data_IF_596759623053
#
_entry.id   IF_596759623053
#
_cell.length_a   1.000
_cell.length_b   1.000
_cell.length_c   1.000
_cell.angle_alpha   90.00
_cell.angle_beta   90.00
_cell.angle_gamma   90.00
#
_symmetry.space_group_name_H-M   'P 1'
#
loop_
_entity.id
_entity.type
_entity.pdbx_description
1 polymer ?
#
# COMPACT_ATOMS: atom_id res chain seq x y z
N UNK A 1 -9.84 6.68 25.54
CA UNK A 1 -8.91 7.74 25.01
C UNK A 1 -8.32 8.86 25.30
N UNK A 2 -7.26 9.13 24.48
CA UNK A 2 -6.91 10.67 24.69
C UNK A 2 -7.49 11.89 23.58
N UNK A 3 -7.47 11.55 22.68
CA UNK A 3 -8.40 12.44 21.18
C UNK A 3 -7.32 12.80 20.67
N UNK A 4 -6.32 12.07 20.41
CA UNK A 4 -4.54 12.18 19.93
C UNK A 4 -5.36 10.99 18.21
N UNK A 5 -4.80 12.19 17.38
CA UNK A 5 -4.70 11.94 16.08
C UNK A 5 -3.54 10.85 15.34
N UNK A 6 -3.55 9.71 14.85
CA UNK A 6 -2.38 8.90 14.28
C UNK A 6 -2.43 8.93 12.79
N UNK A 7 -1.06 10.17 12.46
CA UNK A 7 -1.04 9.90 10.66
C UNK A 7 0.26 9.04 10.50
N UNK A 8 -0.89 8.14 10.09
CA UNK A 8 0.31 6.74 9.08
C UNK A 8 1.44 7.46 7.62
N UNK A 9 2.45 6.85 8.02
CA UNK A 9 3.45 7.13 7.29
C UNK A 9 3.74 6.04 6.51
N UNK A 10 3.73 6.13 4.85
CA UNK A 10 3.99 4.68 4.16
C UNK A 10 2.96 3.75 3.78
N UNK A 11 2.09 4.34 4.13
CA UNK A 11 0.78 3.61 3.88
C UNK A 11 0.78 2.73 3.48
N UNK A 12 1.47 2.89 1.92
CA UNK A 12 0.95 1.76 0.77
C UNK A 12 2.63 0.95 0.73
N UNK A 13 3.53 0.62 2.01
CA UNK A 13 4.65 -0.08 2.38
C UNK A 13 5.97 0.04 1.31
N UNK A 14 6.26 1.14 1.14
CA UNK A 14 6.83 2.21 0.29
C UNK A 14 7.10 1.74 -1.10
N UNK A 15 5.72 1.34 -1.38
CA UNK A 15 5.18 1.66 -2.88
C UNK A 15 5.24 0.24 -3.25
N UNK A 16 5.68 -0.90 -2.47
CA UNK A 16 4.99 -2.39 -2.02
C UNK A 16 3.87 -2.61 -2.72
N UNK A 17 2.47 -1.71 -2.01
CA UNK A 17 1.00 -2.35 -2.68
C UNK A 17 0.51 -1.56 -3.70
N UNK A 18 1.16 -0.69 -4.32
CA UNK A 18 0.94 0.04 -5.60
C UNK A 18 1.51 -0.19 -6.53
N UNK A 19 2.69 -0.76 -6.43
CA UNK A 19 3.74 -1.57 -7.79
C UNK A 19 4.13 -2.84 -7.75
N UNK A 20 3.28 -3.36 -8.81
CA UNK A 20 3.32 -5.20 -9.35
C UNK A 20 4.91 -6.03 -8.48
N UNK A 21 4.85 -6.71 -7.89
CA UNK A 21 6.01 -7.65 -7.52
C UNK A 21 7.20 -7.47 -8.66
N UNK A 22 6.60 -7.50 -9.78
CA UNK A 22 7.46 -7.86 -11.12
C UNK A 22 8.08 -6.12 -11.00
N UNK A 23 8.08 -5.28 -10.74
CA UNK A 23 8.76 -4.28 -10.54
C UNK A 23 10.01 -4.33 -9.36
N UNK A 24 9.92 -5.14 -8.48
CA UNK A 24 10.84 -5.39 -7.32
C UNK A 24 11.58 -6.54 -8.34
N UNK A 25 11.66 -7.11 -9.34
CA UNK A 25 12.79 -7.65 -9.43
C UNK A 25 13.38 -6.67 -10.41
N UNK A 26 12.82 -5.96 -11.12
CA UNK A 26 13.45 -4.70 -11.86
C UNK A 26 13.80 -3.60 -10.91
N UNK A 27 14.05 -3.36 -9.81
CA UNK A 27 14.96 -2.82 -8.64
C UNK A 27 16.23 -2.95 -9.37
N UNK A 28 16.69 -1.64 -10.05
CA UNK A 28 17.97 -1.48 -9.98
C UNK A 28 18.94 -1.33 -8.77
N UNK A 29 19.88 -2.25 -8.80
CA UNK A 29 21.04 -2.54 -7.76
C UNK A 29 20.79 -1.03 -6.92
N UNK A 30 20.37 -0.09 -7.10
CA UNK A 30 20.34 1.19 -6.41
C UNK A 30 19.59 0.90 -4.55
N UNK A 31 20.95 0.97 -3.74
CA UNK A 31 21.44 0.43 -2.83
C UNK A 31 19.87 0.33 -1.19
N UNK A 32 19.36 1.34 -1.43
CA UNK A 32 18.37 1.46 -0.30
C UNK A 32 17.18 0.68 -0.24
N UNK A 33 16.91 -0.21 -1.65
CA UNK A 33 15.85 -1.47 -1.35
C UNK A 33 16.58 -2.28 -0.49
N UNK A 34 17.36 -2.96 -0.78
CA UNK A 34 18.55 -4.37 -0.62
C UNK A 34 18.34 -4.04 1.17
N UNK A 35 18.51 -2.66 1.46
CA UNK A 35 18.81 -2.76 2.93
C UNK A 35 17.30 -2.82 4.01
N UNK A 36 16.26 -2.43 3.44
CA UNK A 36 14.79 -3.32 3.56
C UNK A 36 14.82 -4.35 3.91
N UNK A 37 14.59 -4.89 5.11
CA UNK A 37 13.97 -6.30 5.38
C UNK A 37 13.11 -7.19 4.68
N UNK A 38 12.20 -6.38 4.27
CA UNK A 38 10.86 -7.01 3.52
C UNK A 38 11.34 -6.93 2.04
N UNK A 39 12.54 -6.90 1.63
CA UNK A 39 13.21 -7.03 -0.09
C UNK A 39 13.87 -7.57 0.06
N UNK A 40 14.48 -8.37 1.29
CA UNK A 40 15.41 -9.64 1.36
C UNK A 40 14.79 -10.67 0.87
N UNK A 41 15.44 -11.33 0.15
CA UNK A 41 15.00 -13.01 -1.16
C UNK A 41 14.04 -13.88 0.59
N UNK A 42 14.40 -13.73 0.84
CA UNK A 42 13.12 -14.79 2.08
C UNK A 42 11.94 -13.93 2.18
N UNK A 43 12.36 -12.84 2.87
CA UNK A 43 11.52 -12.07 3.11
C UNK A 43 10.05 -11.71 2.06
N UNK A 44 10.86 -11.06 0.93
CA UNK A 44 10.30 -10.77 -0.58
C UNK A 44 9.36 -12.32 -0.64
N UNK A 45 9.61 -13.33 -0.94
CA UNK A 45 9.05 -15.04 -1.26
C UNK A 45 7.71 -14.78 -0.43
N UNK A 46 8.04 -14.56 0.60
CA UNK A 46 6.62 -14.36 2.06
C UNK A 46 5.81 -13.64 1.44
N UNK A 47 6.21 -12.29 1.52
CA UNK A 47 5.61 -11.55 1.13
C UNK A 47 5.06 -10.91 -0.37
N UNK A 48 5.51 -11.51 -1.24
CA UNK A 48 4.86 -12.09 -2.49
C UNK A 48 3.65 -12.96 -2.32
N UNK A 49 3.28 -13.84 -1.79
CA UNK A 49 2.08 -14.60 -0.98
C UNK A 49 1.06 -13.97 -0.49
N UNK A 50 1.76 -13.23 0.05
CA UNK A 50 0.75 -11.92 0.73
C UNK A 50 0.01 -11.21 0.15
N UNK A 51 0.64 -10.49 -0.97
CA UNK A 51 0.87 -9.34 -1.52
C UNK A 51 -0.54 -10.02 -3.28
N UNK A 52 -0.62 -11.17 -3.06
CA UNK A 52 -0.84 -12.07 -4.07
C UNK A 52 -2.77 -12.12 -3.56
N UNK A 53 -2.67 -12.31 -2.49
CA UNK A 53 -4.05 -12.72 -1.49
C UNK A 53 -4.86 -11.35 -1.36
N UNK A 54 -4.01 -10.34 -1.07
CA UNK A 54 -4.36 -8.91 -1.30
C UNK A 54 -4.95 -8.71 -2.68
N UNK A 55 -4.44 -8.90 -3.95
CA UNK A 55 -4.65 -8.40 -5.05
C UNK A 55 -6.28 -9.52 -5.23
N UNK A 56 -5.94 -10.74 -4.77
CA UNK A 56 -7.30 -11.43 -5.22
C UNK A 56 -8.63 -10.54 -4.55
N UNK A 57 -8.40 -10.13 -3.14
CA UNK A 57 -9.43 -9.12 -2.34
C UNK A 57 -9.54 -8.22 -3.02
N UNK A 58 -8.81 -7.96 -3.87
CA UNK A 58 -8.82 -6.27 -4.43
C UNK A 58 -9.92 -6.29 -5.75
N UNK A 59 -9.37 -7.49 -6.11
CA UNK A 59 -10.67 -8.04 -7.38
C UNK A 59 -11.58 -8.43 -7.54
N UNK A 60 -12.08 -9.17 -6.19
CA UNK A 60 -12.95 -9.15 -6.22
C UNK A 60 -14.06 -8.11 -5.51
N UNK A 61 -13.27 -6.96 -4.88
CA UNK A 61 -13.98 -5.42 -4.70
C UNK A 61 -13.74 -4.57 -5.97
N UNK A 62 -13.42 -5.12 -7.16
CA UNK A 62 -13.30 -4.10 -7.99
C UNK A 62 -12.50 -2.76 -7.75
N UNK A 63 -11.05 -2.86 -7.20
CA UNK A 63 -10.61 -1.74 -6.52
C UNK A 63 -8.91 -2.33 -7.25
N UNK A 64 -8.42 -1.75 -6.84
CA UNK A 64 -6.51 -1.46 -7.02
C UNK A 64 -6.19 -1.69 -5.74
N UNK A 65 -4.63 -3.04 -5.44
CA UNK A 65 -4.36 -3.39 -4.01
C UNK A 65 -3.93 -2.35 -3.09
N UNK A 66 -3.34 -0.80 -3.99
CA UNK A 66 -3.47 0.24 -3.13
C UNK A 66 -4.39 1.02 -2.54
N UNK A 67 -6.02 0.77 -3.23
CA UNK A 67 -6.69 1.19 -2.92
C UNK A 67 -7.52 0.54 -1.56
N UNK A 68 -7.30 -1.04 -1.86
CA UNK A 68 -7.93 -1.69 -0.53
C UNK A 68 -6.83 -1.66 0.88
N UNK A 69 -5.43 -1.10 0.47
CA UNK A 69 -4.49 -0.76 1.26
C UNK A 69 -5.00 0.24 2.70
N UNK A 70 -5.04 1.28 1.48
CA UNK A 70 -5.55 2.54 1.98
C UNK A 70 -7.07 2.87 2.72
N UNK A 71 -7.75 2.32 2.28
CA UNK A 71 -9.29 1.57 2.81
C UNK A 71 -8.94 1.10 4.52
N UNK A 72 -8.49 -0.11 4.17
CA UNK A 72 -7.76 -0.42 5.51
C UNK A 72 -7.49 0.43 6.51
N UNK A 73 -6.32 1.32 6.24
CA UNK A 73 -5.76 2.15 7.24
C UNK A 73 -6.49 2.71 7.61
N UNK A 74 -7.43 3.78 6.32
CA UNK A 74 -8.79 4.33 7.63
C UNK A 74 -9.71 3.53 8.13
N UNK A 75 -9.79 2.60 7.97
CA UNK A 75 -10.89 1.94 8.53
C UNK A 75 -10.21 1.62 9.94
N UNK A 76 -9.14 1.45 10.52
CA UNK A 76 -8.53 1.69 11.76
C UNK A 76 -8.69 2.38 12.64
N UNK A 77 -9.60 3.58 12.51
CA UNK A 77 -10.04 4.58 13.67
C UNK A 77 -10.74 5.92 12.97
N UNK A 78 -11.04 6.44 13.38
CA UNK A 78 -11.98 7.53 12.95
C UNK A 78 -10.96 9.08 13.50
N UNK A 79 -9.93 8.56 14.00
CA UNK A 79 -8.59 9.72 14.36
C UNK A 79 -7.69 9.00 13.03
N UNK A 80 -7.37 8.13 12.45
CA UNK A 80 -6.70 7.57 11.74
C UNK A 80 -6.31 8.62 10.31
N UNK A 81 -5.54 9.14 9.46
CA UNK A 81 -5.42 9.59 8.35
C UNK A 81 -4.08 8.77 7.82
N UNK A 82 -3.63 8.34 7.10
CA UNK A 82 -2.80 7.67 6.27
C UNK A 82 -2.28 8.95 5.06
N UNK A 83 -1.13 9.04 4.97
CA UNK A 83 -0.55 10.08 4.17
C UNK A 83 0.54 9.55 2.61
N UNK A 84 -0.63 9.24 1.66
CA UNK A 84 -0.18 8.68 0.71
C UNK A 84 0.77 9.45 -0.30
N UNK A 85 2.00 9.22 -0.26
CA UNK A 85 2.99 10.15 -1.11
C UNK A 85 2.82 10.05 -2.97
N UNK A 86 2.78 10.69 -3.47
CA UNK A 86 2.74 10.51 -5.07
C UNK A 86 3.11 12.26 -5.69
N UNK A 87 3.92 12.06 -6.98
CA UNK A 87 3.95 12.90 -7.52
C UNK A 87 3.16 13.01 -9.20
N UNK A 88 2.40 12.33 -9.34
CA UNK A 88 1.62 11.84 -10.65
C UNK A 88 0.32 12.27 -10.36
N UNK A 89 -0.35 12.92 -10.86
CA UNK A 89 -1.93 13.71 -10.27
C UNK A 89 -2.65 12.48 -10.54
N UNK A 90 -2.46 11.16 -11.27
CA UNK A 90 -3.01 10.16 -11.87
C UNK A 90 -3.01 9.12 -10.55
N UNK A 91 -2.21 8.97 -10.16
CA UNK A 91 -1.61 8.31 -8.57
C UNK A 91 -2.49 9.28 -7.54
N UNK A 92 -2.41 10.36 -7.57
CA UNK A 92 -4.00 11.35 -6.90
C UNK A 92 -4.68 10.74 -6.44
N UNK A 93 -5.69 11.07 -7.68
CA UNK A 93 -6.81 10.67 -8.15
C UNK A 93 -7.03 8.47 -8.01
N UNK A 94 -6.26 7.97 -7.95
CA UNK A 94 -6.34 6.74 -7.47
C UNK A 94 -6.33 6.71 -6.05
N UNK A 95 -5.26 7.32 -5.26
CA UNK A 95 -5.40 7.26 -3.71
C UNK A 95 -6.79 8.12 -3.17
N UNK A 96 -7.37 9.04 -3.87
CA UNK A 96 -8.44 9.42 -3.54
C UNK A 96 -9.70 8.62 -3.53
N UNK A 97 -9.68 7.90 -4.61
CA UNK A 97 -10.80 6.91 -4.75
C UNK A 97 -10.70 6.06 -3.65
N UNK A 98 -9.57 5.52 -3.26
CA UNK A 98 -9.95 4.56 -2.00
C UNK A 98 -10.82 4.74 -0.97
N UNK A 99 -11.02 6.00 -0.79
CA UNK A 99 -12.10 6.46 0.21
C UNK A 99 -13.64 6.36 -0.29
N UNK A 100 -13.84 6.55 -1.14
CA UNK A 100 -15.38 6.14 -1.72
C UNK A 100 -15.40 4.48 -2.42
N UNK A 101 -14.98 4.08 -3.28
CA UNK A 101 -15.02 2.31 -3.32
C UNK A 101 -15.16 1.35 -2.56
N UNK A 102 -14.72 1.50 -1.58
CA UNK A 102 -14.38 0.46 -0.26
C UNK A 102 -15.43 0.85 1.03
N UNK A 103 -15.98 2.28 1.28
CA UNK A 103 -16.36 2.41 2.58
C UNK A 103 -18.04 2.72 2.12
N UNK A 104 -18.83 1.74 1.34
CA UNK A 104 -20.10 1.61 1.06
C UNK A 104 -20.28 -0.35 1.21
#
# INVERSE_FOLDING_TARGET
ELGIGIVAYSPLGKGFLSLRPKLLEDLSNEDFWKHIPRFQAENLEHNKILYERICQMATKKRCMPSQLALAWVHHQGNDVCPIPGTTKIKNLEQNIEALYKLMQ
#
